data_IF_414455577213
#
_entry.id   IF_414455577213
#
_cell.length_a   1.000
_cell.length_b   1.000
_cell.length_c   1.000
_cell.angle_alpha   90.00
_cell.angle_beta   90.00
_cell.angle_gamma   90.00
#
_symmetry.space_group_name_H-M   'P 1'
#
loop_
_entity.id
_entity.type
_entity.pdbx_description
1 polymer ?
#
# COMPACT_ATOMS: atom_id res chain seq x y z
N UNK A 1 -25.56 15.47 33.25
CA UNK A 1 -25.32 14.08 32.39
C UNK A 1 -24.58 14.15 31.09
N UNK A 2 -24.67 15.32 30.37
CA UNK A 2 -23.79 15.51 29.09
C UNK A 2 -22.08 15.38 28.86
N UNK A 3 -21.46 15.82 30.43
CA UNK A 3 -20.13 15.68 30.00
C UNK A 3 -19.27 14.48 29.94
N UNK A 4 -19.87 13.30 30.31
CA UNK A 4 -19.87 11.87 29.93
C UNK A 4 -19.69 11.22 28.80
N UNK A 5 -20.43 11.92 27.82
CA UNK A 5 -20.91 11.51 26.32
C UNK A 5 -19.98 12.45 25.82
N UNK A 6 -19.29 13.79 26.09
CA UNK A 6 -18.32 14.34 25.43
C UNK A 6 -16.59 13.69 25.61
N UNK A 7 -16.63 13.10 26.52
CA UNK A 7 -15.22 12.55 27.00
C UNK A 7 -15.27 11.41 26.01
N UNK A 8 -16.34 10.59 26.47
CA UNK A 8 -16.41 9.53 25.24
C UNK A 8 -15.96 9.35 23.88
N UNK A 9 -16.76 10.81 23.11
CA UNK A 9 -16.48 11.06 22.44
C UNK A 9 -15.10 11.09 21.62
N UNK A 10 -14.57 12.16 22.61
CA UNK A 10 -13.18 12.47 22.70
C UNK A 10 -12.02 11.49 22.46
N UNK A 11 -12.70 10.36 23.36
CA UNK A 11 -11.59 9.36 23.29
C UNK A 11 -11.76 8.08 22.36
N UNK A 12 -12.84 8.23 21.40
CA UNK A 12 -12.81 7.82 20.51
C UNK A 12 -11.96 8.10 19.48
N UNK A 13 -12.12 9.19 19.11
CA UNK A 13 -11.50 9.79 18.20
C UNK A 13 -10.15 9.97 18.32
N UNK A 14 -9.29 10.16 19.49
CA UNK A 14 -8.12 9.90 19.35
C UNK A 14 -7.92 8.34 19.38
N UNK A 15 -8.50 7.24 19.80
CA UNK A 15 -8.31 5.95 19.35
C UNK A 15 -8.37 6.08 18.02
N UNK A 16 -9.08 6.19 16.96
CA UNK A 16 -8.74 6.60 15.85
C UNK A 16 -7.79 6.95 15.04
N UNK A 17 -7.51 8.30 15.30
CA UNK A 17 -6.44 9.17 15.27
C UNK A 17 -4.65 8.07 15.29
N UNK A 18 -4.73 7.30 16.91
CA UNK A 18 -3.45 6.25 17.19
C UNK A 18 -4.00 5.47 16.06
N UNK A 19 -4.94 4.73 15.77
CA UNK A 19 -4.65 3.42 14.87
C UNK A 19 -4.80 3.71 13.06
N UNK A 20 -5.19 5.19 12.55
CA UNK A 20 -4.87 6.38 11.74
C UNK A 20 -2.84 6.29 11.51
N UNK A 21 -2.14 6.35 12.42
CA UNK A 21 -0.72 6.66 12.65
C UNK A 21 -0.23 5.14 12.83
N UNK A 22 -0.77 3.86 13.07
CA UNK A 22 -0.40 2.58 13.79
C UNK A 22 0.48 1.74 12.20
N UNK A 23 1.69 1.55 11.81
CA UNK A 23 2.12 0.92 10.89
C UNK A 23 1.59 -0.27 10.47
N UNK A 24 2.05 -1.27 12.08
CA UNK A 24 0.85 -2.52 12.09
C UNK A 24 -0.11 -2.40 11.54
N UNK A 25 -1.25 -1.52 11.58
CA UNK A 25 -2.86 -1.56 11.41
C UNK A 25 -2.73 -1.38 9.49
N UNK A 26 -1.88 -0.66 9.07
CA UNK A 26 -1.61 -0.15 7.68
C UNK A 26 -1.06 -1.22 7.23
N UNK A 27 0.07 -2.06 7.67
CA UNK A 27 0.72 -3.25 6.61
C UNK A 27 -0.66 -4.57 6.84
N UNK A 28 -1.30 -4.59 7.86
CA UNK A 28 -2.36 -5.35 7.76
C UNK A 28 -3.01 -5.30 7.15
N UNK A 29 -4.03 -3.61 6.76
CA UNK A 29 -4.70 -3.48 6.01
C UNK A 29 -3.97 -3.39 4.06
N UNK A 30 -2.94 -3.43 3.94
CA UNK A 30 -2.41 -3.51 2.87
C UNK A 30 -2.06 -5.03 2.45
N UNK A 31 -2.63 -6.25 2.88
CA UNK A 31 -2.33 -7.49 2.20
C UNK A 31 -3.89 -7.55 1.79
N UNK A 32 -4.50 -6.53 1.42
CA UNK A 32 -6.30 -6.46 1.23
C UNK A 32 -6.00 -5.53 -0.13
N UNK A 33 -4.69 -4.41 -0.44
CA UNK A 33 -5.09 -3.79 -0.88
C UNK A 33 -4.26 -4.01 -1.95
N UNK A 34 -4.30 -3.72 -3.04
CA UNK A 34 -3.23 -3.19 -4.22
C UNK A 34 -2.16 -1.76 -3.98
N UNK A 35 -1.03 -1.67 -4.36
CA UNK A 35 -0.04 -0.58 -4.14
C UNK A 35 -0.67 0.83 -4.55
N UNK A 36 -2.00 1.27 -5.08
CA UNK A 36 -2.63 2.51 -5.62
C UNK A 36 -2.92 2.94 -4.01
N UNK A 37 -3.99 1.31 -3.90
CA UNK A 37 -5.24 1.80 -2.44
C UNK A 37 -4.58 2.20 -1.72
N UNK A 38 -3.24 1.57 -1.32
CA UNK A 38 -2.56 1.42 -0.01
C UNK A 38 -1.93 3.25 -0.11
N UNK A 39 -1.65 3.40 -1.12
CA UNK A 39 -1.02 5.50 -1.14
C UNK A 39 -2.27 5.68 -0.94
N UNK A 40 -3.31 5.39 -1.56
CA UNK A 40 -4.88 6.24 -1.45
C UNK A 40 -5.16 6.15 0.26
N UNK A 41 -5.06 4.97 1.08
CA UNK A 41 -5.29 4.92 2.44
C UNK A 41 -4.38 5.75 3.34
N UNK A 42 -3.16 5.74 2.56
CA UNK A 42 -2.34 6.97 3.50
C UNK A 42 -2.40 8.02 3.26
N UNK A 43 -3.11 8.27 2.34
CA UNK A 43 -3.28 10.03 1.95
C UNK A 43 -4.74 10.39 2.71
N UNK A 44 -5.90 9.28 2.87
CA UNK A 44 -7.26 9.35 3.32
C UNK A 44 -6.85 9.45 5.17
N UNK A 45 -6.06 8.78 5.57
CA UNK A 45 -5.08 8.75 6.94
C UNK A 45 -4.88 10.38 7.12
N UNK A 46 -3.81 10.87 6.30
CA UNK A 46 -2.95 12.13 6.53
C UNK A 46 -4.41 13.04 6.44
N UNK A 47 -5.05 13.21 5.33
CA UNK A 47 -6.63 14.35 5.52
C UNK A 47 -7.17 14.19 6.91
N UNK A 48 -7.39 13.05 7.06
CA UNK A 48 -7.83 12.63 9.03
C UNK A 48 -6.76 12.81 10.21
N UNK A 49 -5.67 13.54 10.35
CA UNK A 49 -4.82 14.09 10.74
C UNK A 49 -3.73 13.28 11.69
N UNK A 50 -3.21 11.99 10.53
CA UNK A 50 -2.20 11.20 11.00
C UNK A 50 -1.10 12.04 11.00
N UNK A 51 0.00 12.04 11.67
CA UNK A 51 1.13 12.61 11.40
C UNK A 51 2.11 11.77 10.65
N UNK A 52 3.13 12.14 10.09
CA UNK A 52 4.21 11.73 8.84
C UNK A 52 5.39 12.07 10.34
N UNK A 53 5.72 11.95 11.51
CA UNK A 53 7.07 11.75 12.13
C UNK A 53 7.73 9.97 11.55
N UNK A 54 8.93 10.71 10.96
CA UNK A 54 9.78 9.70 9.56
C UNK A 54 10.25 8.99 10.83
N UNK A 55 9.70 7.89 11.31
CA UNK A 55 9.94 6.96 11.81
C UNK A 55 10.46 5.72 11.27
N UNK A 56 11.03 5.48 10.07
CA UNK A 56 11.08 4.60 9.08
C UNK A 56 12.44 5.11 8.14
N UNK A 57 13.26 5.72 8.99
CA UNK A 57 14.71 5.84 8.27
C UNK A 57 14.50 6.31 6.95
N UNK A 58 13.50 7.62 7.18
CA UNK A 58 13.04 8.89 5.80
C UNK A 58 12.09 7.89 5.09
N UNK A 59 11.70 6.76 5.01
CA UNK A 59 10.30 6.07 4.48
C UNK A 59 9.05 6.79 5.38
N UNK A 60 8.22 7.08 3.98
CA UNK A 60 6.90 7.34 4.66
C UNK A 60 6.32 6.11 4.82
N UNK A 61 4.96 6.15 5.37
CA UNK A 61 4.43 4.99 6.69
C UNK A 61 3.48 4.01 4.75
N UNK A 62 3.47 3.97 3.95
CA UNK A 62 3.21 3.55 2.84
C UNK A 62 4.10 2.64 2.20
N UNK A 63 5.18 3.23 2.22
CA UNK A 63 6.49 2.58 1.82
C UNK A 63 7.57 1.92 2.70
N UNK A 64 7.25 2.11 3.90
CA UNK A 64 7.42 0.85 5.16
C UNK A 64 6.28 0.03 5.14
N UNK A 65 5.48 0.22 4.51
CA UNK A 65 3.88 -1.09 5.29
C UNK A 65 4.72 -1.71 3.48
N UNK A 66 5.10 -1.58 2.60
CA UNK A 66 4.76 -2.17 1.13
C UNK A 66 6.39 -2.87 1.54
N UNK A 67 7.88 -2.49 2.27
CA UNK A 67 8.58 -2.74 2.85
C UNK A 67 8.89 -3.92 3.51
N UNK A 68 7.78 -4.20 4.13
CA UNK A 68 7.57 -4.83 5.06
C UNK A 68 7.01 -6.10 4.57
N UNK A 69 5.55 -6.24 3.91
CA UNK A 69 5.37 -6.99 3.11
C UNK A 69 5.89 -7.51 2.23
N UNK A 70 7.07 -6.91 1.44
CA UNK A 70 7.88 -7.85 0.64
C UNK A 70 9.06 -8.59 0.97
N UNK A 71 9.60 -8.19 2.34
CA UNK A 71 10.75 -8.58 3.03
C UNK A 71 9.94 -9.85 3.49
N UNK A 72 8.36 -10.25 4.07
CA UNK A 72 7.55 -10.96 4.43
C UNK A 72 7.22 -12.17 3.01
N UNK A 73 7.79 -11.89 1.89
CA UNK A 73 7.77 -12.66 1.08
C UNK A 73 8.79 -13.78 0.89
N UNK A 74 8.44 -14.79 0.20
CA UNK A 74 9.53 -15.88 0.08
C UNK A 74 10.22 -15.85 -0.39
N UNK A 75 11.29 -16.49 -0.49
CA UNK A 75 13.01 -16.23 -0.95
C UNK A 75 12.66 -16.47 -2.48
N UNK A 76 12.10 -17.68 -2.65
CA UNK A 76 11.60 -17.55 -4.15
C UNK A 76 11.30 -16.69 -4.98
N UNK A 77 10.23 -16.15 -4.21
CA UNK A 77 9.43 -14.78 -4.64
C UNK A 77 10.38 -13.77 -4.93
N UNK A 78 11.29 -13.09 -4.25
CA UNK A 78 12.57 -12.41 -4.02
C UNK A 78 13.19 -12.30 -5.17
N UNK A 79 13.81 -13.78 -5.47
CA UNK A 79 14.63 -14.07 -6.03
C UNK A 79 13.96 -14.20 -7.82
N UNK A 80 12.74 -14.07 -7.92
CA UNK A 80 11.87 -13.50 -9.11
C UNK A 80 11.98 -11.98 -9.39
N UNK A 81 12.12 -11.45 -8.14
CA UNK A 81 11.80 -10.07 -8.30
C UNK A 81 13.26 -9.69 -7.77
N UNK A 82 14.09 -9.43 -8.76
CA UNK A 82 15.15 -8.75 -8.44
C UNK A 82 14.93 -7.04 -8.11
N UNK A 83 15.68 -6.68 -6.71
CA UNK A 83 15.23 -5.21 -6.71
C UNK A 83 16.53 -4.64 -7.26
N UNK A 84 16.06 -3.51 -8.65
CA UNK A 84 16.78 -2.45 -9.29
C UNK A 84 16.96 -1.09 -8.51
N UNK A 85 18.37 -0.19 -8.89
CA UNK A 85 18.75 1.14 -8.46
C UNK A 85 17.29 1.96 -8.79
N UNK A 86 17.30 2.60 -7.53
CA UNK A 86 16.29 4.01 -7.78
C UNK A 86 14.87 3.22 -7.42
N UNK A 87 14.22 1.79 -7.51
CA UNK A 87 12.85 1.43 -7.03
C UNK A 87 12.53 1.84 -5.95
N UNK A 88 10.88 2.07 -5.79
CA UNK A 88 10.34 2.36 -4.26
C UNK A 88 10.22 1.38 -3.76
N UNK A 89 9.94 0.69 -2.27
CA UNK A 89 9.22 -0.65 -2.21
C UNK A 89 7.68 -0.32 -2.24
N UNK A 90 7.18 0.70 -2.70
CA UNK A 90 5.53 0.77 -3.33
C UNK A 90 5.53 0.09 -4.54
N UNK A 91 6.63 -0.03 -5.49
CA UNK A 91 6.87 -0.74 -7.08
C UNK A 91 6.94 -1.92 -6.33
N UNK A 92 8.04 -2.42 -5.72
CA UNK A 92 8.26 -3.70 -5.52
C UNK A 92 7.50 -4.40 -5.14
N UNK A 93 6.33 -3.64 -4.34
CA UNK A 93 5.16 -4.18 -3.74
C UNK A 93 4.51 -4.34 -4.72
N UNK A 94 3.50 -3.39 -6.10
CA UNK A 94 3.40 -3.93 -7.09
C UNK A 94 3.68 -5.32 -7.66
N UNK A 95 4.93 -5.28 -8.00
CA UNK A 95 5.14 -6.21 -8.36
C UNK A 95 5.24 -7.84 -7.84
N UNK A 96 5.49 -7.59 -6.78
CA UNK A 96 4.96 -9.17 -5.92
C UNK A 96 3.67 -9.18 -6.18
N UNK A 97 2.80 -8.54 -5.96
CA UNK A 97 1.41 -8.55 -6.45
C UNK A 97 0.83 -9.06 -7.68
N UNK A 98 1.61 -8.39 -8.75
CA UNK A 98 1.65 -8.99 -10.06
C UNK A 98 2.29 -10.43 -10.35
N UNK A 99 3.35 -10.62 -9.25
CA UNK A 99 3.54 -12.15 -9.78
C UNK A 99 2.68 -12.87 -9.32
N UNK A 100 2.08 -13.05 -7.66
CA UNK A 100 1.05 -13.05 -7.32
C UNK A 100 -0.07 -13.92 -7.65
N UNK A 101 -1.05 -12.92 -8.53
CA UNK A 101 -2.24 -12.47 -9.57
C UNK A 101 -2.19 -13.86 -10.08
N UNK A 102 -3.29 -14.20 -10.79
CA UNK A 102 -3.44 -15.14 -11.86
C UNK A 102 -3.13 -14.43 -12.86
N UNK A 103 -2.29 -15.07 -13.86
CA UNK A 103 -1.75 -14.58 -15.49
C UNK A 103 -3.00 -14.25 -15.82
N UNK A 104 -3.70 -13.13 -16.02
CA UNK A 104 -4.18 -12.39 -17.19
C UNK A 104 -3.30 -11.85 -18.45
N UNK A 105 -4.13 -11.89 -19.75
CA UNK A 105 -3.81 -11.63 -20.98
C UNK A 105 -2.90 -10.39 -20.97
N UNK A 106 -3.57 -9.35 -20.33
CA UNK A 106 -3.02 -8.18 -19.95
C UNK A 106 -2.01 -7.79 -19.17
N UNK A 107 -1.83 -8.55 -18.66
CA UNK A 107 -0.57 -9.13 -17.51
C UNK A 107 1.24 -10.16 -18.47
N UNK A 108 0.48 -10.78 -20.01
CA UNK A 108 1.71 -11.47 -20.81
C UNK A 108 1.70 -10.15 -21.63
N UNK A 109 0.85 -9.26 -22.12
CA UNK A 109 0.99 -8.49 -23.70
C UNK A 109 1.74 -7.28 -22.98
N UNK A 110 1.34 -6.92 -21.74
CA UNK A 110 2.50 -6.13 -21.04
C UNK A 110 1.24 -4.68 -21.63
N UNK A 111 2.08 -3.39 -20.20
CA UNK A 111 1.21 -2.50 -20.48
C UNK A 111 1.12 -1.29 -21.87
N UNK A 112 2.39 -1.72 -22.22
CA UNK A 112 2.46 -0.60 -23.33
C UNK A 112 2.67 -1.42 -24.54
N UNK A 113 1.38 -2.23 -25.40
CA UNK A 113 1.00 -2.00 -26.46
C UNK A 113 -0.29 -1.09 -26.88
N UNK A 114 0.71 -0.70 -28.25
CA UNK A 114 -0.16 0.43 -29.20
C UNK A 114 -0.53 -0.57 -30.21
N UNK A 115 -2.24 -0.75 -29.95
CA UNK A 115 -2.62 -1.45 -30.91
C UNK A 115 -2.68 -0.62 -32.23
N UNK A 116 -1.97 -0.85 -33.12
CA UNK A 116 -2.30 -0.16 -34.86
C UNK A 116 -3.95 0.08 -34.99
N UNK A 117 -4.09 1.03 -35.39
CA UNK A 117 -6.24 1.44 -36.06
C UNK A 117 -6.45 -0.01 -37.06
N UNK A 118 -7.23 -0.45 -36.55
CA UNK A 118 -7.91 -1.47 -36.86
C UNK A 118 -7.57 -3.25 -36.25
N UNK A 119 -6.69 -2.96 -34.66
CA UNK A 119 -6.62 -4.28 -34.73
C UNK A 119 -7.17 -4.61 -33.24
N UNK A 120 -8.14 -3.45 -32.38
CA UNK A 120 -9.05 -3.93 -32.13
C UNK A 120 -10.25 -5.10 -32.12
N UNK A 121 -9.85 -5.45 -32.09
CA UNK A 121 -11.46 -6.98 -31.83
C UNK A 121 -11.85 -6.71 -31.28
N UNK A 122 -13.12 -7.03 -31.26
CA UNK A 122 -14.60 -6.35 -30.24
C UNK A 122 -14.67 -7.50 -29.20
#
# INVERSE_FOLDING_TARGET
MECALGAVGRQRVSAVESALSNIDVLGHLATFLEAGELCQVRATCKALGSSDESTFDGLSMAEEAARRIFESASDDEKAMLPRHNGEGWIELYHHLLMFRARLTFDQLVGRNIEYQEGDEAA
#
